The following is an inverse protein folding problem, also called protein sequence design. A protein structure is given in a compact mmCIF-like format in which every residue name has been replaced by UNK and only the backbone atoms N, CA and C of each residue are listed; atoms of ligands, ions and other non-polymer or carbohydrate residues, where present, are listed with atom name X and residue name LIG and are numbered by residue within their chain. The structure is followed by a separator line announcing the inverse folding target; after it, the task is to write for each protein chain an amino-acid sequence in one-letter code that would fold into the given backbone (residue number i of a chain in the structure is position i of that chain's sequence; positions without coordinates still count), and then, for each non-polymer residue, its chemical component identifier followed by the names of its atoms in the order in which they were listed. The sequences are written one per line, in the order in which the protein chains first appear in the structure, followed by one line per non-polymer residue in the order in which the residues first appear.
data_IF_835933909204
#
_entry.id   IF_835933909204
#
_cell.length_a   1.000
_cell.length_b   1.000
_cell.length_c   1.000
_cell.angle_alpha   90.00
_cell.angle_beta   90.00
_cell.angle_gamma   90.00
#
_symmetry.space_group_name_H-M   'P 1'
#
loop_
_entity.id
_entity.type
_entity.pdbx_description
1 polymer ?
#
# COMPACT_ATOMS: atom_id res chain seq x y z
N UNK A 1 -45.17 -30.22 -14.79
CA UNK A 1 -44.55 -28.82 -15.29
C UNK A 1 -43.64 -28.52 -13.97
N UNK A 2 -42.66 -28.10 -13.74
CA UNK A 2 -42.18 -27.88 -13.01
C UNK A 2 -41.00 -26.45 -13.08
N UNK A 3 -41.81 -25.13 -12.65
CA UNK A 3 -41.03 -23.94 -12.27
C UNK A 3 -40.28 -23.92 -11.25
N UNK A 4 -39.04 -23.32 -11.76
CA UNK A 4 -37.90 -23.09 -10.83
C UNK A 4 -37.66 -21.39 -10.84
N UNK A 5 -37.70 -20.14 -10.63
CA UNK A 5 -36.98 -19.02 -11.16
C UNK A 5 -35.65 -18.86 -9.98
N UNK A 6 -34.44 -19.16 -10.79
CA UNK A 6 -33.24 -18.62 -10.32
C UNK A 6 -33.54 -17.41 -10.00
N UNK A 7 -33.42 -16.86 -8.75
CA UNK A 7 -32.67 -15.44 -8.54
C UNK A 7 -31.47 -15.17 -8.64
N UNK A 8 -31.14 -14.76 -9.60
CA UNK A 8 -29.92 -13.96 -9.70
C UNK A 8 -29.39 -13.10 -9.21
N UNK A 9 -28.80 -13.33 -7.63
CA UNK A 9 -28.57 -11.99 -7.25
C UNK A 9 -26.86 -11.23 -7.37
N UNK A 10 -27.47 -10.48 -8.29
CA UNK A 10 -26.41 -9.21 -9.16
C UNK A 10 -26.21 -8.64 -7.66
N UNK A 11 -24.94 -9.03 -6.93
CA UNK A 11 -24.12 -8.61 -6.15
C UNK A 11 -23.67 -7.42 -6.71
N UNK A 12 -24.03 -5.70 -6.48
CA UNK A 12 -23.60 -4.72 -6.95
C UNK A 12 -22.38 -4.62 -5.84
N UNK A 13 -21.25 -4.63 -6.16
CA UNK A 13 -20.23 -4.41 -5.38
C UNK A 13 -19.99 -2.97 -5.46
N UNK A 14 -20.36 -2.28 -4.77
CA UNK A 14 -19.99 -0.92 -4.62
C UNK A 14 -18.82 -0.82 -4.59
N UNK A 15 -18.06 -0.36 -5.62
CA UNK A 15 -16.71 0.05 -5.64
C UNK A 15 -16.81 1.46 -4.58
N UNK A 16 -16.40 0.87 -3.62
CA UNK A 16 -15.70 2.27 -3.30
C UNK A 16 -14.51 2.98 -3.50
N UNK A 17 -14.73 4.29 -4.46
CA UNK A 17 -13.73 4.72 -4.89
C UNK A 17 -12.12 4.61 -3.69
N UNK A 18 -11.48 3.31 -3.85
CA UNK A 18 -10.38 3.68 -2.83
C UNK A 18 -9.57 5.02 -2.69
N UNK A 19 -9.81 5.41 -1.48
CA UNK A 19 -8.65 6.31 -1.72
C UNK A 19 -7.50 6.25 -2.34
N UNK A 20 -6.98 6.96 -3.23
CA UNK A 20 -5.63 6.37 -3.77
C UNK A 20 -4.08 6.57 -2.64
N UNK A 21 -4.59 7.40 -1.94
CA UNK A 21 -3.45 7.45 -0.67
C UNK A 21 -3.78 6.46 0.69
N UNK A 22 -4.63 5.31 0.66
CA UNK A 22 -4.59 4.02 1.38
C UNK A 22 -3.38 3.09 1.04
N UNK A 23 -3.10 2.67 2.19
CA UNK A 23 -2.01 1.51 2.22
C UNK A 23 -0.24 2.60 2.80
N UNK A 24 0.65 1.47 2.61
CA UNK A 24 1.84 2.05 3.07
C UNK A 24 2.87 2.53 2.17
N UNK A 25 3.60 4.14 2.58
CA UNK A 25 4.74 5.05 1.75
C UNK A 25 5.71 4.75 2.42
N UNK A 26 6.97 4.34 1.60
CA UNK A 26 7.98 4.30 2.08
C UNK A 26 8.69 5.98 1.08
N UNK A 27 9.42 6.01 2.23
CA UNK A 27 9.68 7.65 1.49
C UNK A 27 11.37 7.43 -0.09
N UNK A 28 11.34 7.88 -0.97
CA UNK A 28 12.63 7.79 -1.80
C UNK A 28 13.32 9.14 -0.93
N UNK A 29 14.54 9.13 -0.37
CA UNK A 29 15.28 9.59 -0.40
C UNK A 29 15.87 10.15 -1.46
N UNK A 30 16.14 9.52 -2.25
CA UNK A 30 16.87 9.88 -3.66
C UNK A 30 16.48 10.63 -4.31
N UNK A 31 15.54 10.36 -4.71
CA UNK A 31 14.51 11.71 -5.22
C UNK A 31 13.66 13.10 -4.77
N UNK A 32 13.88 13.43 -3.55
CA UNK A 32 13.14 13.84 -2.87
C UNK A 32 14.10 15.11 -2.05
N UNK A 33 13.72 16.41 -2.17
CA UNK A 33 14.73 17.41 -2.03
C UNK A 33 13.63 17.73 -0.74
N UNK A 34 14.52 17.90 0.12
CA UNK A 34 14.76 18.57 1.65
C UNK A 34 15.05 19.79 1.94
N UNK A 35 14.58 20.52 2.27
CA UNK A 35 15.63 22.12 3.28
C UNK A 35 16.05 21.40 4.44
N UNK A 36 17.27 22.71 4.27
CA UNK A 36 18.05 22.43 5.54
C UNK A 36 17.45 22.15 6.68
N UNK A 37 18.12 21.03 7.68
CA UNK A 37 17.15 20.74 8.71
C UNK A 37 15.24 20.61 8.68
N UNK A 38 14.94 19.72 7.62
CA UNK A 38 13.96 19.03 7.88
C UNK A 38 13.47 18.07 8.06
N UNK A 39 12.25 17.86 8.99
CA UNK A 39 12.23 16.21 9.52
C UNK A 39 11.85 15.40 8.34
N UNK A 40 12.29 14.23 8.08
CA UNK A 40 12.20 13.24 7.18
C UNK A 40 10.81 12.74 7.62
N UNK A 41 10.13 12.22 6.98
CA UNK A 41 9.01 11.46 7.35
C UNK A 41 9.43 10.08 6.63
N UNK A 42 9.99 9.02 6.91
CA UNK A 42 10.32 8.11 6.23
C UNK A 42 9.17 7.05 5.58
N UNK A 43 8.43 6.67 6.88
CA UNK A 43 7.20 5.85 6.11
C UNK A 43 5.66 6.67 7.03
N UNK A 44 4.76 6.72 5.68
CA UNK A 44 3.57 6.96 6.26
C UNK A 44 2.82 5.53 5.83
N UNK A 45 1.56 5.48 6.60
CA UNK A 45 0.63 4.29 6.70
C UNK A 45 -0.79 4.82 6.62
N UNK A 46 -1.91 4.49 5.83
CA UNK A 46 -3.14 5.04 5.69
C UNK A 46 -3.51 3.66 5.89
N UNK A 47 -4.82 3.59 7.25
CA UNK A 47 -5.61 2.87 7.15
C UNK A 47 -6.95 3.12 7.70
N UNK A 48 -7.69 2.78 6.95
CA UNK A 48 -9.38 2.62 7.59
C UNK A 48 -9.24 2.53 9.49
N UNK A 49 -9.80 3.94 10.10
CA UNK A 49 -10.64 3.42 11.29
C UNK A 49 -12.04 3.43 11.47
N UNK A 50 -12.14 3.64 12.70
CA UNK A 50 -14.13 3.73 12.96
C UNK A 50 -14.62 4.35 12.28
N UNK A 51 -15.99 3.90 11.43
CA UNK A 51 -16.41 4.81 10.67
C UNK A 51 -15.82 5.16 9.40
N UNK A 52 -16.35 6.07 8.65
CA UNK A 52 -15.69 6.81 7.46
C UNK A 52 -14.63 7.51 7.57
N UNK A 53 -13.61 7.18 8.99
CA UNK A 53 -12.47 7.82 9.35
C UNK A 53 -10.70 7.02 9.10
N UNK A 54 -10.10 7.47 8.66
CA UNK A 54 -8.67 6.98 7.99
C UNK A 54 -7.66 7.54 9.25
N UNK A 55 -7.10 6.61 9.55
CA UNK A 55 -5.79 6.41 10.39
C UNK A 55 -4.68 6.59 9.16
N UNK A 56 -3.98 7.66 9.75
CA UNK A 56 -2.58 8.02 8.88
C UNK A 56 -1.66 7.88 10.31
N UNK A 57 -0.48 7.64 10.20
CA UNK A 57 0.60 6.83 11.39
C UNK A 57 1.64 7.01 10.29
N UNK A 58 2.60 8.39 10.87
CA UNK A 58 3.96 8.39 10.54
C UNK A 58 5.16 8.55 11.38
N UNK A 59 5.91 7.74 10.77
CA UNK A 59 7.12 7.38 11.22
C UNK A 59 8.36 8.35 10.85
N UNK A 60 9.41 8.72 11.19
CA UNK A 60 10.90 9.76 10.56
C UNK A 60 11.54 9.69 11.40
N UNK A 61 12.15 10.66 10.91
CA UNK A 61 13.57 11.29 11.70
C UNK A 61 13.65 12.61 11.71
N UNK A 62 13.46 12.85 13.01
CA UNK A 62 14.00 14.87 12.94
C UNK A 62 15.48 15.52 12.61
N UNK A 63 15.75 16.80 12.95
CA UNK A 63 16.76 17.29 12.24
C UNK A 63 17.74 16.24 12.73
N UNK A 64 18.12 16.05 13.93
CA UNK A 64 19.21 15.37 15.11
C UNK A 64 19.19 14.42 14.61
N UNK A 65 18.22 13.38 13.49
CA UNK A 65 18.10 11.69 13.36
C UNK A 65 17.37 11.09 14.14
N UNK A 66 17.08 12.25 15.65
CA UNK A 66 16.05 11.21 16.42
C UNK A 66 14.76 10.61 15.91
N UNK A 67 14.44 9.88 15.92
CA UNK A 67 13.07 8.83 15.56
C UNK A 67 11.83 9.90 16.19
N UNK A 68 10.90 9.99 14.84
CA UNK A 68 9.74 10.75 15.27
C UNK A 68 8.52 9.96 15.10
N UNK A 69 7.55 9.99 15.64
CA UNK A 69 6.14 9.08 15.46
C UNK A 69 4.91 10.13 15.76
N UNK A 70 4.13 10.07 14.92
CA UNK A 70 2.92 10.66 15.12
C UNK A 70 1.50 10.24 14.48
N UNK A 71 0.58 9.96 15.04
CA UNK A 71 -0.61 9.59 14.30
C UNK A 71 -1.53 10.53 14.10
N UNK A 72 -2.74 10.55 13.01
CA UNK A 72 -4.29 11.36 12.63
C UNK A 72 -4.98 10.59 12.53
N UNK A 73 -6.05 10.98 13.46
CA UNK A 73 -7.32 9.82 13.14
C UNK A 73 -8.45 11.18 12.14
N UNK A 74 -8.98 11.05 10.76
CA UNK A 74 -9.73 12.02 10.18
C UNK A 74 -9.76 11.78 9.15
N UNK A 75 -11.28 12.62 8.41
CA UNK A 75 -11.49 12.27 7.00
C UNK A 75 -11.44 13.06 6.19
N UNK A 76 -10.96 12.98 4.66
CA UNK A 76 -10.54 13.69 3.46
C UNK A 76 -11.78 14.48 3.45
N UNK A 77 -12.08 15.43 4.28
CA UNK A 77 -13.60 16.34 4.01
C UNK A 77 -12.82 18.08 4.24
N UNK A 78 -12.07 18.30 4.48
CA UNK A 78 -11.31 19.56 4.79
C UNK A 78 -11.42 19.86 5.85
N UNK A 79 -12.20 19.60 6.72
CA UNK A 79 -12.07 20.10 8.27
C UNK A 79 -10.76 19.34 9.13
N UNK A 80 -10.15 20.15 10.16
CA UNK A 80 -9.54 20.07 10.89
C UNK A 80 -9.60 19.04 11.52
N UNK A 81 -8.38 18.08 12.16
CA UNK A 81 -8.68 16.86 13.37
C UNK A 81 -6.46 16.86 13.79
N UNK A 82 -7.22 16.61 15.11
CA UNK A 82 -6.51 16.42 16.43
C UNK A 82 -4.72 15.32 15.84
N UNK A 83 -3.83 15.55 15.76
CA UNK A 83 -2.70 14.77 15.87
C UNK A 83 -2.51 14.46 17.26
N UNK A 84 -1.55 13.28 17.37
CA UNK A 84 -1.56 12.72 18.48
C UNK A 84 0.42 12.37 18.30
N UNK A 85 1.44 12.78 19.37
CA UNK A 85 2.65 12.58 19.32
C UNK A 85 3.73 13.83 18.04
N UNK A 86 3.15 14.74 18.20
CA UNK A 86 3.72 15.66 16.92
C UNK A 86 3.93 17.02 17.58
N UNK A 87 5.09 17.01 17.74
CA UNK A 87 5.56 18.30 18.81
C UNK A 87 4.96 19.63 17.80
N UNK A 88 5.31 19.73 16.46
CA UNK A 88 6.05 20.21 15.03
C UNK A 88 4.18 21.00 15.06
N UNK A 89 2.91 20.43 15.13
CA UNK A 89 1.33 20.93 14.90
C UNK A 89 0.28 20.08 15.44
N UNK A 90 -0.20 20.81 15.56
CA UNK A 90 -1.82 20.80 16.51
C UNK A 90 -2.32 19.81 15.91
N UNK A 91 -3.17 20.27 14.33
CA UNK A 91 -4.11 19.37 13.65
C UNK A 91 -3.29 19.91 12.09
N UNK A 92 -4.12 18.29 11.57
CA UNK A 92 -4.27 18.69 10.27
C UNK A 92 -5.39 18.37 9.38
N UNK A 93 -5.63 19.24 8.29
CA UNK A 93 -6.39 18.99 7.10
C UNK A 93 -6.24 18.27 5.95
N UNK A 94 -6.73 17.64 5.19
CA UNK A 94 -6.96 16.77 4.54
C UNK A 94 -7.96 17.11 3.61
N UNK A 95 -8.02 18.24 2.35
CA UNK A 95 -9.06 18.61 1.34
C UNK A 95 -8.57 17.89 -0.17
N UNK A 96 -9.78 16.77 -0.44
CA UNK A 96 -9.35 16.29 -1.92
C UNK A 96 -9.58 17.43 -3.08
N UNK A 97 -9.12 17.60 -4.05
CA UNK A 97 -8.89 18.42 -5.11
C UNK A 97 -9.60 17.95 -6.06
N UNK A 98 -8.51 16.81 -6.65
CA UNK A 98 -8.83 15.65 -7.71
C UNK A 98 -8.89 14.16 -7.33
N UNK A 99 -9.08 13.41 -7.89
CA UNK A 99 -9.16 11.90 -7.90
C UNK A 99 -8.29 11.49 -7.01
N UNK A 100 -7.13 11.99 -7.28
CA UNK A 100 -5.53 11.33 -6.66
C UNK A 100 -4.94 12.53 -6.00
N UNK A 101 -5.52 13.99 -5.77
CA UNK A 101 -4.42 14.98 -5.45
C UNK A 101 -5.35 15.48 -4.17
N UNK A 102 -4.32 15.96 -3.34
CA UNK A 102 -5.22 16.43 -1.73
C UNK A 102 -4.80 17.27 -1.31
N UNK A 103 -5.27 18.45 -0.60
CA UNK A 103 -4.76 20.11 0.16
C UNK A 103 -4.38 19.23 0.90
N UNK A 104 -3.13 19.53 1.89
CA UNK A 104 -2.86 19.36 3.08
C UNK A 104 -2.53 20.43 3.86
N UNK A 105 -3.24 20.98 5.04
CA UNK A 105 -2.65 21.94 5.85
C UNK A 105 -2.61 21.58 7.24
N UNK A 106 -1.53 22.13 7.78
CA UNK A 106 -1.12 21.78 9.14
C UNK A 106 -1.15 23.04 10.07
N UNK A 107 -1.67 23.16 11.36
CA UNK A 107 -2.01 24.58 12.08
C UNK A 107 -1.35 23.98 13.53
N UNK A 108 -0.48 25.05 14.29
CA UNK A 108 -0.13 25.03 14.91
C UNK A 108 -0.73 25.76 16.34
N UNK A 109 -1.49 26.15 17.51
CA UNK A 109 -1.98 26.85 18.25
C UNK A 109 -2.95 27.99 17.04
N UNK A 110 -3.76 27.48 16.35
CA UNK A 110 -5.04 27.57 15.60
C UNK A 110 -3.94 28.39 13.84
N UNK A 111 -2.56 28.96 13.92
CA UNK A 111 -1.97 29.49 12.97
C UNK A 111 -1.89 28.34 12.03
N UNK A 112 -1.38 28.39 10.83
CA UNK A 112 -0.85 27.70 9.84
C UNK A 112 0.28 28.06 9.56
N UNK A 113 0.62 26.60 9.49
CA UNK A 113 2.15 26.51 10.12
C UNK A 113 2.79 26.19 8.31
N UNK A 114 2.19 25.10 8.16
CA UNK A 114 2.61 24.30 6.86
C UNK A 114 1.18 24.03 5.66
N UNK A 115 1.48 24.14 4.80
CA UNK A 115 0.19 23.81 3.41
C UNK A 115 1.30 23.00 2.42
N UNK A 116 0.28 21.84 1.66
CA UNK A 116 0.79 21.04 0.75
C UNK A 116 0.21 20.62 -0.08
N UNK A 117 0.21 19.85 -0.91
CA UNK A 117 -0.17 19.29 -2.22
C UNK A 117 0.03 17.94 -2.20
N UNK A 118 -0.67 17.25 -2.27
CA UNK A 118 -0.42 15.59 -1.94
C UNK A 118 -0.74 15.20 -3.17
N UNK A 119 -0.17 14.34 -4.34
CA UNK A 119 -0.78 13.88 -5.81
C UNK A 119 -0.17 12.32 -5.90
N UNK A 120 -1.11 11.63 -5.88
CA UNK A 120 -0.24 9.79 -6.04
C UNK A 120 -1.01 9.86 -7.68
N UNK A 121 0.65 9.07 -8.54
CA UNK A 121 0.44 8.86 -9.67
C UNK A 121 -0.81 7.82 -10.26
N UNK A 122 -1.19 8.02 -11.73
CA UNK A 122 -1.83 6.58 -11.91
C UNK A 122 -1.73 5.74 -11.41
N UNK A 123 -0.92 5.44 -11.74
CA UNK A 123 -0.61 3.99 -11.43
C UNK A 123 -0.74 3.43 -10.13
N UNK A 124 -1.21 4.68 -8.55
CA UNK A 124 -0.98 4.29 -7.40
C UNK A 124 0.34 3.70 -6.66
N UNK A 125 1.61 3.70 -7.53
CA UNK A 125 2.55 2.99 -6.86
C UNK A 125 3.27 4.26 -5.74
N UNK A 126 3.21 5.10 -6.60
CA UNK A 126 4.37 6.22 -6.62
C UNK A 126 2.90 7.34 -5.68
N UNK A 127 3.67 8.43 -5.04
CA UNK A 127 3.41 9.89 -4.47
C UNK A 127 4.15 10.69 -4.31
N UNK A 128 4.11 11.68 -4.60
CA UNK A 128 4.97 13.14 -4.81
C UNK A 128 3.66 14.06 -3.57
N UNK A 129 4.41 14.42 -2.51
CA UNK A 129 3.98 15.55 -1.76
C UNK A 129 5.17 16.81 -1.63
N UNK A 130 4.03 17.56 -1.77
CA UNK A 130 4.70 19.52 -1.88
C UNK A 130 4.21 20.13 -0.69
N UNK A 131 5.27 20.41 -0.03
CA UNK A 131 5.15 21.35 1.34
C UNK A 131 5.38 22.52 0.98
N UNK A 132 4.93 23.53 1.84
CA UNK A 132 5.74 24.96 1.79
C UNK A 132 5.03 24.88 3.03
N UNK A 133 5.88 25.77 4.40
CA UNK A 133 5.83 25.82 5.57
C UNK A 133 6.65 26.96 6.59
N UNK A 134 6.71 27.44 7.24
CA UNK A 134 7.13 28.35 8.23
C UNK A 134 8.00 27.43 9.21
N UNK A 135 8.94 27.42 9.29
CA UNK A 135 10.56 27.03 10.41
C UNK A 135 10.12 27.80 12.14
N UNK A 136 10.31 27.12 13.16
CA UNK A 136 10.62 27.74 14.65
C UNK A 136 11.10 29.13 14.33
N UNK A 137 11.88 29.36 13.11
CA UNK A 137 12.84 30.41 13.73
C UNK A 137 12.42 31.78 12.37
N UNK A 138 10.85 31.44 12.00
CA UNK A 138 10.11 32.12 11.12
C UNK A 138 10.51 32.45 9.51
N UNK A 139 11.38 31.43 9.27
CA UNK A 139 12.17 30.90 7.92
C UNK A 139 10.52 30.22 6.71
N UNK A 140 10.82 30.75 5.46
CA UNK A 140 10.13 29.78 4.74
C UNK A 140 11.02 28.53 4.08
N UNK A 141 10.18 27.43 3.89
CA UNK A 141 10.54 26.74 4.01
C UNK A 141 10.13 25.42 2.44
N UNK A 142 10.56 25.22 1.55
CA UNK A 142 9.64 23.91 0.51
C UNK A 142 10.65 22.57 0.42
N UNK A 143 9.68 21.60 0.63
CA UNK A 143 10.29 20.37 0.45
C UNK A 143 9.15 19.83 -0.38
N UNK A 144 9.83 18.97 -0.98
CA UNK A 144 9.37 17.93 -2.33
C UNK A 144 9.90 16.38 -2.18
N UNK A 145 8.59 15.40 -1.43
CA UNK A 145 9.39 14.71 -0.72
C UNK A 145 8.18 13.79 -2.20
N UNK A 146 9.21 12.70 -2.59
CA UNK A 146 8.96 11.17 -3.29
C UNK A 146 8.84 9.95 -2.06
N UNK A 147 7.51 9.44 -2.39
CA UNK A 147 7.41 8.23 -1.63
C UNK A 147 6.97 6.91 -2.86
N UNK A 148 7.59 5.80 -2.52
CA UNK A 148 6.78 4.70 -3.19
C UNK A 148 6.13 4.15 -2.32
N UNK A 149 5.05 3.23 -2.80
CA UNK A 149 3.91 2.38 -2.28
C UNK A 149 4.77 1.22 -1.53
N UNK A 150 4.58 0.67 -0.26
CA UNK A 150 5.06 -0.40 -0.17
C UNK A 150 3.69 -1.28 -0.18
N UNK A 151 4.23 -2.20 -1.36
CA UNK A 151 3.34 -3.24 -2.04
C UNK A 151 3.85 -4.36 -0.67
N UNK A 152 2.99 -4.23 0.35
CA UNK A 152 2.52 -5.36 0.63
C UNK A 152 2.26 -6.58 -0.26
N UNK A 153 3.22 -7.01 -0.82
CA UNK A 153 2.94 -8.83 -1.50
C UNK A 153 2.35 -9.31 -0.51
N UNK A 154 0.97 -9.69 -1.67
CA UNK A 154 0.83 -10.85 -0.59
C UNK A 154 2.07 -11.92 -0.62
N UNK A 155 2.42 -11.71 0.82
CA UNK A 155 3.43 -13.24 0.71
C UNK A 155 2.59 -13.81 0.38
N UNK A 156 3.05 -14.85 -1.29
CA UNK A 156 3.34 -15.89 -1.36
C UNK A 156 4.49 -16.13 -0.95
N UNK A 157 4.45 -16.32 0.80
CA UNK A 157 5.66 -16.89 1.06
C UNK A 157 6.64 -17.63 0.32
N UNK A 158 7.59 -17.02 0.03
CA UNK A 158 9.10 -17.64 -0.23
C UNK A 158 8.96 -18.19 1.34
N UNK A 159 8.12 -19.71 0.94
CA UNK A 159 8.91 -20.68 2.03
C UNK A 159 10.24 -20.84 1.83
N UNK A 160 10.97 -19.94 2.63
CA UNK A 160 12.31 -20.55 3.70
C UNK A 160 12.07 -21.77 3.98
N UNK A 161 12.44 -22.82 2.71
CA UNK A 161 12.56 -24.07 3.61
C UNK A 161 13.26 -24.31 4.48
N UNK A 162 11.93 -24.22 5.44
CA UNK A 162 12.69 -25.09 6.78
C UNK A 162 12.99 -26.20 6.82
N UNK A 163 14.41 -26.77 7.04
CA UNK A 163 14.56 -28.01 6.89
C UNK A 163 13.67 -29.32 7.50
N UNK A 164 12.56 -29.78 6.94
CA UNK A 164 11.37 -30.61 7.23
C UNK A 164 12.26 -30.95 8.74
N UNK A 165 11.86 -30.92 10.22
CA UNK A 165 12.36 -31.93 11.14
C UNK A 165 11.67 -33.24 10.58
N UNK A 166 12.44 -33.98 10.68
CA UNK A 166 12.26 -35.28 10.82
C UNK A 166 11.59 -36.59 11.68
N UNK A 167 10.90 -35.84 12.49
CA UNK A 167 10.03 -36.49 13.75
C UNK A 167 8.31 -35.77 13.10
N UNK A 168 7.78 -36.64 12.38
CA UNK A 168 6.28 -36.11 12.87
C UNK A 168 6.27 -37.96 12.28
N UNK A 169 5.97 -38.37 13.25
CA UNK A 169 5.18 -39.68 13.03
C UNK A 169 3.60 -40.02 13.33
N UNK A 170 3.31 -40.34 12.11
CA UNK A 170 1.52 -39.92 12.22
C UNK A 170 1.00 -41.30 11.92
N UNK A 171 0.02 -42.19 12.74
CA UNK A 171 -0.45 -43.24 12.66
C UNK A 171 -0.94 -43.96 11.61
N UNK A 172 -1.19 -43.43 10.37
CA UNK A 172 -2.45 -43.61 9.21
C UNK A 172 -1.40 -43.45 8.32
N UNK A 173 -1.33 -44.61 7.30
CA UNK A 173 -1.07 -44.89 6.08
C UNK A 173 -1.74 -43.97 5.13
N UNK A 174 -3.26 -44.07 5.23
CA UNK A 174 -3.77 -43.45 3.99
C UNK A 174 -3.96 -41.84 3.68
N UNK A 175 -3.39 -40.87 4.45
CA UNK A 175 -2.88 -39.89 4.16
C UNK A 175 -1.70 -39.04 3.49
N UNK A 176 -0.87 -40.09 3.31
CA UNK A 176 0.66 -39.89 2.64
C UNK A 176 0.55 -39.95 1.13
N UNK A 177 -0.75 -40.51 0.28
CA UNK A 177 -0.88 -40.11 -0.97
C UNK A 177 -1.19 -38.96 -1.46
N UNK A 178 -2.27 -38.79 -0.72
CA UNK A 178 -3.01 -37.23 -0.97
C UNK A 178 -1.75 -35.99 -1.59
N UNK A 179 -1.11 -36.16 -0.30
CA UNK A 179 -0.25 -34.65 -0.25
C UNK A 179 0.75 -34.99 -1.15
N UNK A 180 1.46 -35.82 -1.45
CA UNK A 180 2.59 -35.98 -2.87
C UNK A 180 1.77 -35.80 -3.98
N UNK A 181 0.41 -35.95 -4.21
CA UNK A 181 -0.13 -35.59 -5.70
C UNK A 181 -0.87 -34.11 -5.84
N UNK A 182 -1.12 -33.69 -4.94
CA UNK A 182 -1.28 -31.88 -4.88
C UNK A 182 0.09 -31.07 -5.10
N UNK A 183 1.03 -31.76 -4.72
CA UNK A 183 2.21 -30.74 -4.59
C UNK A 183 2.46 -30.93 -5.93
N UNK A 184 2.63 -32.24 -6.89
CA UNK A 184 3.40 -32.10 -8.02
C UNK A 184 2.05 -31.11 -9.14
N UNK A 185 1.02 -31.32 -9.01
CA UNK A 185 0.14 -31.03 -10.11
C UNK A 185 0.47 -29.07 -9.94
N UNK A 186 0.60 -28.59 -8.99
CA UNK A 186 1.14 -27.24 -8.49
C UNK A 186 1.88 -26.69 -9.41
N UNK A 187 3.12 -27.35 -9.55
CA UNK A 187 4.43 -26.92 -10.28
C UNK A 187 4.46 -27.24 -11.74
N UNK A 188 3.33 -27.93 -12.48
CA UNK A 188 3.14 -27.98 -14.15
C UNK A 188 2.57 -26.95 -14.61
N UNK A 189 1.98 -26.10 -13.92
CA UNK A 189 0.82 -25.08 -14.39
C UNK A 189 1.71 -24.05 -14.65
N UNK A 190 3.28 -23.88 -13.87
CA UNK A 190 3.42 -22.49 -13.89
C UNK A 190 4.98 -22.32 -14.97
N UNK A 191 5.14 -23.07 -15.74
CA UNK A 191 6.36 -23.34 -16.93
C UNK A 191 5.67 -22.97 -18.17
N UNK A 192 4.43 -22.50 -18.65
CA UNK A 192 4.05 -22.50 -19.89
C UNK A 192 3.73 -20.93 -20.67
N UNK A 193 4.38 -20.28 -19.67
CA UNK A 193 3.83 -18.73 -20.15
C UNK A 193 5.13 -17.74 -20.46
N UNK A 194 6.53 -18.92 -20.74
CA UNK A 194 7.98 -17.75 -21.05
C UNK A 194 8.68 -18.57 -22.04
N UNK A 195 8.19 -18.67 -23.12
CA UNK A 195 8.95 -18.28 -24.42
C UNK A 195 7.71 -18.28 -25.69
N UNK A 196 7.44 -16.89 -25.96
CA UNK A 196 7.07 -16.52 -27.09
C UNK A 196 8.49 -16.46 -28.32
N UNK A 197 8.59 -17.37 -29.07
CA UNK A 197 9.41 -17.89 -29.94
C UNK A 197 8.85 -18.98 -30.29
N UNK A 198 8.52 -18.43 -32.04
CA UNK A 198 7.35 -19.37 -33.13
C UNK A 198 8.24 -20.62 -33.50
N UNK A 199 8.06 -21.76 -33.32
CA UNK A 199 8.65 -22.45 -34.24
C UNK A 199 7.39 -23.93 -34.61
N UNK A 200 7.19 -23.13 -35.62
CA UNK A 200 5.74 -24.44 -36.57
C UNK A 200 6.06 -25.65 -37.12
N UNK A 201 5.52 -26.58 -36.04
CA UNK A 201 5.90 -27.90 -36.00
C UNK A 201 4.77 -28.57 -36.96
N UNK A 202 4.78 -29.11 -37.90
CA UNK A 202 3.93 -29.72 -39.01
C UNK A 202 3.10 -30.95 -37.95
N UNK A 203 1.81 -31.64 -38.09
CA UNK A 203 1.14 -32.64 -37.89
C UNK A 203 1.30 -33.78 -38.40
N UNK A 204 2.20 -34.96 -37.31
CA UNK A 204 2.39 -36.17 -38.14
C UNK A 204 0.82 -36.89 -37.95
N UNK A 205 0.33 -37.30 -39.28
CA UNK A 205 -0.73 -38.21 -39.51
C UNK A 205 0.15 -39.92 -39.21
N UNK A 206 -0.54 -40.27 -38.36
CA UNK A 206 -0.47 -41.61 -37.83
C UNK A 206 -1.75 -42.49 -38.78
N UNK A 207 -1.15 -43.49 -39.81
CA UNK A 207 -2.36 -44.19 -40.31
C UNK A 207 -1.89 -45.73 -39.52
N UNK A 208 -3.11 -46.33 -39.56
CA UNK A 208 -2.66 -47.57 -38.74
C UNK A 208 -2.99 -48.52 -40.22
N UNK A 209 -2.12 -49.63 -40.53
CA UNK A 209 -2.47 -50.93 -40.74
C UNK A 209 -1.77 -52.17 -40.32
#
# INVERSE_FOLDING_TARGET
MLVAPALLLTASAATFAANALMGTWKLNEGKSKFAPGATKNTTVTYTPAKGDMIKCTVDGVDKDGKPIHWTWVGKFDGKPYHIKGSPSFDTLTYKPVKDRTNKTTARKAGKVVMTGTITVAKDGKSRVVRLTGTNANGQKFTDITYYDKQHHGASVGEAVASPIPNSLHFPDPSRRRMIRAALVLQHSQAFDDVDGSSRTVAPLTRTPV
#
